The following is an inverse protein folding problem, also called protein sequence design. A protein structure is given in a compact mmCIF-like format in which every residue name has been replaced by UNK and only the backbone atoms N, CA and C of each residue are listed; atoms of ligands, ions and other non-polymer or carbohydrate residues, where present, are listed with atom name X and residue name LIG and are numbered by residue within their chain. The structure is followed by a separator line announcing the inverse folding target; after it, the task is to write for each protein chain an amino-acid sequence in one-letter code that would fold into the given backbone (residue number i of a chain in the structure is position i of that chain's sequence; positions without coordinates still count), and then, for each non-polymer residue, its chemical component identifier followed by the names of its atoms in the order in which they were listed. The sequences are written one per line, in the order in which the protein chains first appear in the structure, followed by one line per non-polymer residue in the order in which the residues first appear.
data_IF_721209793989
#
_entry.id   IF_721209793989
#
_cell.length_a   1.000
_cell.length_b   1.000
_cell.length_c   1.000
_cell.angle_alpha   90.00
_cell.angle_beta   90.00
_cell.angle_gamma   90.00
#
_symmetry.space_group_name_H-M   'P 1'
#
loop_
_entity.id
_entity.type
_entity.pdbx_description
1 polymer ?
#
# COMPACT_ATOMS: atom_id res chain seq x y z
N UNK A 1 -4.45 4.58 23.85
CA UNK A 1 -3.57 4.26 22.78
C UNK A 1 -3.20 3.16 22.06
N UNK A 2 -2.52 2.37 22.45
CA UNK A 2 -2.11 0.70 22.35
C UNK A 2 -3.69 0.53 21.78
N UNK A 3 -4.45 0.19 22.67
CA UNK A 3 -5.88 -0.05 22.24
C UNK A 3 -6.46 0.40 20.85
N UNK A 4 -5.75 1.71 20.73
CA UNK A 4 -6.74 2.64 19.49
C UNK A 4 -6.55 1.90 18.52
N UNK A 5 -5.10 1.89 18.57
CA UNK A 5 -4.29 1.67 17.21
C UNK A 5 -3.93 0.39 17.08
N UNK A 6 -4.52 -0.66 17.61
CA UNK A 6 -5.00 -2.41 17.59
C UNK A 6 -6.52 -2.02 16.80
N UNK A 7 -7.20 -1.64 17.66
CA UNK A 7 -8.74 -1.18 16.86
C UNK A 7 -9.02 -0.68 15.76
N UNK A 8 -8.26 -0.03 15.24
CA UNK A 8 -7.95 0.83 14.41
C UNK A 8 -7.65 0.00 12.86
N UNK A 9 -7.02 -0.25 12.95
CA UNK A 9 -5.98 -1.79 12.48
C UNK A 9 -4.63 -2.51 12.81
N UNK A 10 -4.75 -3.86 13.05
CA UNK A 10 -3.71 -4.48 13.15
C UNK A 10 -2.31 -4.15 12.96
N UNK A 11 -1.79 -3.78 11.78
CA UNK A 11 -0.81 -3.33 10.73
C UNK A 11 -0.31 -2.48 11.77
N UNK A 12 -0.92 -1.24 11.47
CA UNK A 12 -0.42 -0.25 12.58
C UNK A 12 -0.05 -0.25 13.89
N UNK A 13 -1.02 -1.24 14.70
CA UNK A 13 -0.02 -1.79 16.17
C UNK A 13 0.94 -2.31 15.85
N UNK A 14 0.98 -3.38 15.06
CA UNK A 14 2.52 -3.97 14.80
C UNK A 14 3.73 -2.98 14.69
N UNK A 15 3.59 -2.31 13.31
CA UNK A 15 4.65 -0.64 13.06
C UNK A 15 4.21 0.16 14.28
N UNK A 16 3.25 0.78 15.02
CA UNK A 16 3.87 1.57 15.91
C UNK A 16 3.86 0.78 17.58
N UNK A 17 3.86 -0.30 17.23
CA UNK A 17 4.59 -1.49 18.39
C UNK A 17 5.80 -1.24 18.21
N UNK A 18 6.91 -1.04 17.62
CA UNK A 18 7.99 -0.76 17.31
C UNK A 18 8.66 0.39 18.19
N UNK A 19 8.09 1.31 18.22
CA UNK A 19 8.66 2.86 18.56
C UNK A 19 8.22 2.86 20.11
N UNK A 20 7.06 2.17 20.47
CA UNK A 20 6.32 2.18 21.94
C UNK A 20 7.57 0.82 22.85
N UNK A 21 7.62 0.07 22.15
CA UNK A 21 8.95 -1.35 22.83
C UNK A 21 10.04 -0.52 22.55
N UNK A 22 10.55 0.19 21.30
CA UNK A 22 11.76 0.89 21.47
C UNK A 22 12.14 1.96 22.73
N UNK A 23 11.13 2.90 23.13
CA UNK A 23 11.00 3.94 24.11
C UNK A 23 10.92 3.34 25.31
N UNK A 24 10.16 1.87 25.90
CA UNK A 24 9.83 1.32 26.73
C UNK A 24 11.51 0.79 27.08
N UNK A 25 12.34 0.02 26.06
CA UNK A 25 13.17 -0.69 26.48
C UNK A 25 14.47 0.83 26.59
N UNK A 26 14.29 1.98 25.72
CA UNK A 26 15.30 2.57 26.41
C UNK A 26 15.12 3.45 27.54
N UNK A 27 13.84 3.60 27.90
CA UNK A 27 13.62 4.33 28.86
C UNK A 27 14.34 3.28 29.99
N UNK A 28 13.83 2.04 30.12
CA UNK A 28 14.14 0.61 30.71
C UNK A 28 16.04 0.89 31.41
N UNK A 29 16.56 1.05 29.78
CA UNK A 29 17.95 1.00 29.91
C UNK A 29 18.90 2.12 30.39
N UNK A 30 18.05 3.12 30.08
CA UNK A 30 18.54 4.71 30.55
C UNK A 30 18.39 5.32 32.19
N UNK A 31 17.25 4.73 32.68
CA UNK A 31 16.38 5.35 33.84
C UNK A 31 16.12 4.10 34.57
N UNK A 32 16.86 4.02 36.19
CA UNK A 32 16.69 3.06 36.66
C UNK A 32 15.40 3.24 37.18
N UNK A 33 14.41 4.67 37.41
CA UNK A 33 13.38 4.51 38.15
C UNK A 33 12.32 3.52 37.25
N UNK A 34 12.55 3.16 35.89
CA UNK A 34 11.73 2.42 35.31
C UNK A 34 11.81 1.37 35.38
N UNK A 35 12.88 0.58 36.34
CA UNK A 35 12.97 -0.64 36.80
C UNK A 35 12.27 -1.25 38.20
N UNK A 36 11.49 -0.66 38.60
CA UNK A 36 10.44 -0.40 39.49
C UNK A 36 9.28 -1.71 39.87
N UNK A 37 9.09 -2.73 40.22
CA UNK A 37 7.93 -3.59 40.43
C UNK A 37 6.73 -2.60 39.72
N UNK A 38 6.19 -0.95 40.26
CA UNK A 38 5.11 -0.04 39.97
C UNK A 38 5.25 -0.30 38.79
N UNK A 39 6.78 -0.06 38.10
CA UNK A 39 6.52 1.05 36.97
C UNK A 39 6.41 -0.24 36.16
N UNK A 40 7.10 -1.42 36.23
CA UNK A 40 6.60 -2.45 35.11
C UNK A 40 4.60 -3.31 35.25
N UNK A 41 4.45 -3.40 36.50
CA UNK A 41 3.11 -3.52 36.95
C UNK A 41 2.03 -2.26 35.97
N UNK A 42 2.19 -1.28 35.90
CA UNK A 42 1.74 -0.47 35.08
C UNK A 42 1.98 -0.37 34.16
N UNK A 43 2.72 -0.53 33.22
CA UNK A 43 3.45 -1.10 31.95
C UNK A 43 2.52 -2.93 31.28
N UNK A 44 2.53 -3.45 32.46
CA UNK A 44 1.72 -4.57 32.37
C UNK A 44 -0.12 -4.69 32.08
N UNK A 45 -0.38 -3.52 33.17
CA UNK A 45 -1.61 -3.43 33.14
C UNK A 45 -1.90 -2.67 32.04
N UNK A 46 -1.35 -1.55 31.35
CA UNK A 46 -1.64 -1.04 30.22
C UNK A 46 -1.78 -2.32 28.91
N UNK A 47 -1.03 -3.07 29.19
CA UNK A 47 -1.04 -3.77 28.23
C UNK A 47 -2.30 -5.02 28.09
N UNK A 48 -2.21 -5.07 29.56
CA UNK A 48 -3.68 -5.73 29.60
C UNK A 48 -5.42 -5.71 29.29
N UNK A 49 -5.32 -4.17 30.22
CA UNK A 49 -6.30 -3.53 29.32
C UNK A 49 -6.67 -2.78 27.93
N UNK A 50 -5.06 -2.95 27.34
CA UNK A 50 -5.01 -2.83 25.86
C UNK A 50 -5.58 -4.45 24.73
N UNK A 51 -5.31 -5.56 25.32
CA UNK A 51 -5.69 -6.73 25.48
C UNK A 51 -7.60 -6.79 25.13
N UNK A 52 -7.92 -6.36 26.69
CA UNK A 52 -8.93 -6.48 27.46
C UNK A 52 -9.62 -5.79 26.44
N UNK A 53 -9.53 -4.64 25.76
CA UNK A 53 -10.76 -3.86 24.74
C UNK A 53 -10.26 -4.60 23.50
N UNK A 54 -9.16 -5.18 23.23
CA UNK A 54 -9.66 -5.41 21.52
C UNK A 54 -9.88 -7.29 21.62
N UNK A 55 -9.66 -7.75 22.69
CA UNK A 55 -10.44 -9.38 22.79
C UNK A 55 -11.11 -9.69 21.83
N UNK A 56 -12.61 -8.59 22.31
CA UNK A 56 -14.29 -9.11 20.99
C UNK A 56 -13.57 -8.99 19.66
N UNK A 57 -12.39 -8.00 19.14
CA UNK A 57 -12.28 -8.01 18.01
C UNK A 57 -11.35 -9.31 17.50
N UNK A 58 -10.68 -9.43 18.35
CA UNK A 58 -9.61 -10.21 17.93
C UNK A 58 -9.87 -12.01 18.11
N UNK A 59 -10.50 -12.06 19.31
CA UNK A 59 -10.64 -13.65 19.43
C UNK A 59 -11.45 -14.23 18.55
N UNK A 60 -12.44 -13.75 18.25
CA UNK A 60 -13.24 -13.94 16.85
C UNK A 60 -12.64 -14.38 15.68
N UNK A 61 -11.82 -13.44 15.17
CA UNK A 61 -10.73 -13.56 14.41
C UNK A 61 -9.83 -14.54 14.21
N UNK A 62 -8.84 -14.91 15.39
CA UNK A 62 -8.20 -15.72 15.81
C UNK A 62 -8.70 -17.12 16.15
N UNK A 63 -9.99 -17.15 16.55
CA UNK A 63 -10.78 -18.48 16.65
C UNK A 63 -10.87 -19.02 15.13
N UNK A 64 -11.72 -18.46 14.46
CA UNK A 64 -11.61 -18.34 12.73
C UNK A 64 -10.99 -19.04 12.19
N UNK A 65 -9.09 -18.09 12.43
CA UNK A 65 -8.21 -18.41 11.51
C UNK A 65 -7.84 -19.79 12.18
N UNK A 66 -8.25 -20.05 13.68
CA UNK A 66 -7.99 -21.60 13.64
C UNK A 66 -8.77 -22.79 13.71
N UNK A 67 -9.58 -22.15 13.56
CA UNK A 67 -10.93 -23.24 12.98
C UNK A 67 -11.06 -23.81 11.60
N UNK A 68 -10.48 -23.04 10.63
CA UNK A 68 -10.74 -23.22 9.69
C UNK A 68 -9.82 -24.03 8.77
N UNK A 69 -10.82 -24.95 7.48
CA UNK A 69 -9.51 -25.77 6.79
C UNK A 69 -8.95 -25.04 5.95
N UNK A 70 -8.71 -24.04 5.41
CA UNK A 70 -8.22 -23.43 4.50
C UNK A 70 -7.29 -21.64 5.14
N UNK A 71 -6.72 -22.07 6.63
CA UNK A 71 -6.02 -20.67 6.89
C UNK A 71 -5.49 -20.04 5.60
N UNK A 72 -4.64 -20.10 4.76
CA UNK A 72 -4.39 -19.24 3.62
C UNK A 72 -5.14 -18.30 2.90
N UNK A 73 -6.45 -18.51 3.09
CA UNK A 73 -7.36 -17.69 2.07
C UNK A 73 -7.06 -16.39 2.71
N UNK A 74 -6.58 -16.44 4.18
CA UNK A 74 -6.62 -14.83 4.48
C UNK A 74 -5.12 -14.41 4.79
N UNK A 75 -4.56 -15.51 4.15
CA UNK A 75 -2.91 -14.87 3.68
C UNK A 75 -2.71 -14.66 2.59
N UNK A 76 -2.51 -13.34 1.42
CA UNK A 76 -2.35 -12.76 0.80
C UNK A 76 -1.26 -12.72 0.10
N UNK A 77 -0.10 -13.75 0.18
CA UNK A 77 1.08 -13.51 -0.06
C UNK A 77 1.27 -12.25 -1.46
N UNK A 78 1.67 -11.30 -0.78
CA UNK A 78 1.76 -10.24 -1.77
C UNK A 78 3.21 -10.39 -2.08
N UNK A 79 4.07 -10.03 -3.26
CA UNK A 79 5.57 -10.41 -3.65
C UNK A 79 6.04 -9.29 -2.49
N UNK A 80 7.43 -9.47 -2.73
CA UNK A 80 8.29 -8.69 -2.19
C UNK A 80 8.91 -7.67 -2.67
N UNK A 81 8.06 -7.31 -3.87
CA UNK A 81 8.96 -6.31 -4.20
C UNK A 81 8.29 -4.63 -3.96
N UNK A 82 7.73 -4.70 -2.43
CA UNK A 82 7.26 -3.49 -2.08
C UNK A 82 8.19 -3.25 -0.88
N UNK A 83 9.72 -2.68 -1.04
CA UNK A 83 10.16 -2.60 -0.45
C UNK A 83 11.28 -0.56 -0.46
N UNK A 84 11.73 -0.31 0.41
CA UNK A 84 11.98 0.85 0.07
C UNK A 84 13.16 0.67 -1.13
N UNK A 85 13.33 1.62 -1.60
CA UNK A 85 14.99 1.86 -2.70
C UNK A 85 15.51 3.11 -1.43
N UNK A 86 17.03 2.78 -0.94
CA UNK A 86 17.59 3.41 -0.29
C UNK A 86 17.93 4.86 -0.89
N UNK A 87 18.21 4.88 -2.02
CA UNK A 87 18.01 6.20 -2.93
C UNK A 87 16.83 7.52 -3.41
N UNK A 88 15.61 6.59 -3.19
CA UNK A 88 14.66 7.10 -3.20
C UNK A 88 14.24 8.45 -2.11
N UNK A 89 14.95 7.89 -0.54
CA UNK A 89 14.92 9.00 0.32
C UNK A 89 15.64 10.29 0.33
N UNK A 90 16.40 10.39 -1.03
CA UNK A 90 17.20 11.57 -1.70
C UNK A 90 16.98 12.42 -2.51
N UNK A 91 15.86 11.56 -3.32
CA UNK A 91 15.13 12.10 -4.99
C UNK A 91 13.80 12.34 -4.73
N UNK A 92 13.58 13.90 -4.74
CA UNK A 92 12.26 14.11 -4.56
C UNK A 92 11.14 13.94 -5.55
N UNK A 93 9.41 13.88 -5.63
CA UNK A 93 8.85 13.37 -6.04
C UNK A 93 9.31 13.89 -7.78
N UNK A 94 8.22 12.98 -8.45
CA UNK A 94 8.31 12.65 -10.07
C UNK A 94 7.25 14.37 -10.14
N UNK A 95 6.39 14.23 -9.86
CA UNK A 95 5.12 15.37 -9.12
C UNK A 95 5.32 16.87 -8.92
N UNK A 96 7.03 17.07 -8.71
CA UNK A 96 7.23 18.25 -7.26
C UNK A 96 7.21 19.36 -9.02
N UNK A 97 6.74 20.70 -8.68
CA UNK A 97 6.44 21.69 -9.51
C UNK A 97 8.14 22.24 -10.46
N UNK A 98 8.68 22.07 -9.68
CA UNK A 98 9.97 23.18 -10.25
C UNK A 98 11.18 21.31 -10.22
N UNK A 99 11.55 21.09 -11.93
CA UNK A 99 12.21 19.60 -12.42
C UNK A 99 11.74 18.45 -11.57
N UNK A 100 10.74 18.51 -11.81
CA UNK A 100 9.50 16.98 -11.64
C UNK A 100 10.45 16.37 -12.85
N UNK A 101 10.43 16.95 -14.05
CA UNK A 101 11.17 15.69 -15.31
C UNK A 101 12.55 15.57 -15.52
N UNK A 102 13.45 16.70 -14.59
CA UNK A 102 15.14 15.45 -14.02
C UNK A 102 14.44 14.60 -13.04
N UNK A 103 13.78 15.00 -12.39
CA UNK A 103 13.41 14.09 -10.91
C UNK A 103 13.42 12.46 -11.44
N UNK A 104 12.16 12.66 -12.22
CA UNK A 104 11.23 11.59 -12.68
C UNK A 104 12.71 10.49 -13.88
N UNK A 105 13.56 11.62 -14.71
CA UNK A 105 14.71 10.71 -14.84
C UNK A 105 15.73 10.17 -14.27
N UNK A 106 15.72 10.55 -12.85
CA UNK A 106 16.74 9.72 -11.84
C UNK A 106 16.18 8.89 -11.05
N UNK A 107 15.05 8.74 -11.41
CA UNK A 107 13.55 7.92 -11.21
C UNK A 107 12.94 6.84 -11.69
N UNK A 108 13.82 6.73 -13.34
CA UNK A 108 13.47 5.61 -14.36
C UNK A 108 13.61 4.15 -14.15
N UNK A 109 15.16 3.86 -13.14
CA UNK A 109 15.02 2.56 -12.75
C UNK A 109 14.50 1.83 -11.32
N UNK A 110 13.88 2.92 -10.56
CA UNK A 110 12.86 2.62 -9.66
C UNK A 110 12.08 1.79 -10.09
N UNK A 111 11.58 0.96 -8.76
CA UNK A 111 10.13 0.04 -9.23
C UNK A 111 8.85 1.15 -9.19
N UNK A 112 8.17 1.05 -10.26
CA UNK A 112 6.87 1.38 -9.77
C UNK A 112 5.90 1.94 -8.57
N UNK A 113 6.28 1.05 -7.63
CA UNK A 113 6.17 1.58 -6.40
C UNK A 113 6.57 2.61 -5.49
N UNK A 114 8.02 2.24 -5.66
CA UNK A 114 8.98 3.36 -5.22
C UNK A 114 8.87 4.49 -6.02
N UNK A 115 8.23 4.35 -7.33
CA UNK A 115 8.21 5.95 -8.03
C UNK A 115 7.09 6.78 -7.56
N UNK A 116 6.10 6.34 -7.52
CA UNK A 116 4.57 6.46 -6.97
C UNK A 116 4.63 6.93 -5.31
N UNK A 117 5.35 5.70 -4.48
CA UNK A 117 5.22 5.77 -2.73
C UNK A 117 6.42 6.96 -2.20
N UNK A 118 7.07 8.42 -2.84
CA UNK A 118 8.13 8.84 -2.78
C UNK A 118 8.25 8.78 -1.22
N UNK A 119 9.37 8.11 -0.60
CA UNK A 119 10.04 8.04 0.67
C UNK A 119 10.68 9.26 0.99
N UNK A 120 10.93 10.65 0.09
CA UNK A 120 11.58 11.36 0.47
C UNK A 120 11.68 12.48 1.43
N UNK A 121 13.01 12.40 2.29
CA UNK A 121 13.04 12.94 3.53
C UNK A 121 13.04 14.40 3.41
N UNK A 122 13.02 15.59 2.13
CA UNK A 122 13.46 16.73 2.32
C UNK A 122 14.73 16.85 2.47
N UNK A 123 15.65 18.05 1.67
CA UNK A 123 16.95 18.38 2.10
C UNK A 123 17.02 19.41 3.47
N UNK A 124 15.96 19.60 3.52
CA UNK A 124 15.49 21.06 4.55
C UNK A 124 15.74 20.17 5.94
N UNK A 125 14.33 19.30 5.95
CA UNK A 125 14.15 18.82 6.81
C UNK A 125 15.66 17.89 7.52
N UNK A 126 16.23 16.98 6.40
CA UNK A 126 17.68 16.42 6.59
C UNK A 126 18.82 17.22 6.96
N UNK A 127 18.91 18.53 6.85
CA UNK A 127 19.97 19.17 7.32
C UNK A 127 19.59 19.65 8.65
N UNK A 128 18.07 20.06 9.03
CA UNK A 128 17.79 20.60 10.62
C UNK A 128 17.52 19.03 11.38
N UNK A 129 17.50 17.73 11.03
CA UNK A 129 18.02 16.70 11.93
C UNK A 129 19.43 16.27 12.13
N UNK A 130 19.91 16.32 11.43
CA UNK A 130 21.25 16.62 11.27
C UNK A 130 21.76 17.42 12.35
N UNK A 131 21.47 18.85 12.53
CA UNK A 131 22.10 20.38 12.89
C UNK A 131 21.62 19.83 14.47
N UNK A 132 20.10 19.42 14.30
CA UNK A 132 19.52 19.12 15.97
C UNK A 132 20.46 18.30 16.75
N UNK A 133 20.23 16.42 15.75
CA UNK A 133 21.11 15.64 16.14
C UNK A 133 22.62 16.13 16.96
N UNK A 134 23.51 16.51 16.14
CA UNK A 134 24.77 17.13 16.64
C UNK A 134 24.89 18.40 18.18
N UNK A 135 23.79 18.98 17.93
CA UNK A 135 23.33 20.73 18.67
C UNK A 135 23.15 19.61 20.18
N UNK A 136 21.87 18.82 20.05
CA UNK A 136 21.30 18.02 21.12
C UNK A 136 21.23 16.73 21.09
N UNK A 137 22.62 16.37 21.09
CA UNK A 137 22.74 14.68 21.36
C UNK A 137 22.15 14.18 21.90
N UNK A 138 22.00 14.15 23.38
CA UNK A 138 21.03 13.46 24.43
C UNK A 138 19.59 13.47 24.42
N UNK A 139 19.00 14.43 23.73
CA UNK A 139 17.55 14.08 23.47
C UNK A 139 17.51 13.71 22.33
N UNK A 140 18.76 14.02 21.24
CA UNK A 140 18.36 13.31 19.53
C UNK A 140 18.23 11.50 19.79
N UNK A 141 19.50 11.35 21.03
CA UNK A 141 19.76 9.82 20.67
C UNK A 141 18.58 8.95 20.27
N UNK A 142 17.32 9.01 21.44
CA UNK A 142 16.65 7.93 20.99
C UNK A 142 15.64 8.27 19.70
N UNK A 143 15.45 9.48 19.21
CA UNK A 143 15.02 9.85 18.15
C UNK A 143 15.56 9.42 16.91
N UNK A 144 16.97 9.49 17.43
CA UNK A 144 17.70 8.64 16.04
C UNK A 144 17.75 7.25 16.31
N UNK A 145 17.75 6.47 17.07
CA UNK A 145 17.61 4.94 17.32
C UNK A 145 16.14 4.58 16.59
N UNK A 146 15.02 5.12 16.90
CA UNK A 146 13.58 5.34 15.91
C UNK A 146 13.99 5.55 15.20
N UNK A 147 14.61 6.66 14.04
CA UNK A 147 14.33 6.64 13.16
C UNK A 147 15.47 5.80 11.75
N UNK A 148 16.68 5.43 12.66
CA UNK A 148 17.56 4.35 11.91
C UNK A 148 16.47 3.14 12.12
N UNK A 149 15.89 2.56 12.95
CA UNK A 149 15.04 1.06 12.75
C UNK A 149 13.98 1.04 12.04
N UNK A 150 13.38 2.14 12.13
CA UNK A 150 12.19 2.28 10.74
C UNK A 150 12.79 2.55 9.48
N UNK A 151 13.49 2.89 9.58
CA UNK A 151 14.35 3.30 7.76
C UNK A 151 15.38 2.25 7.26
N UNK A 152 15.81 1.45 8.24
CA UNK A 152 16.28 -0.40 7.74
C UNK A 152 14.98 -1.13 7.95
N UNK A 153 13.87 -1.22 8.75
CA UNK A 153 12.69 -1.87 8.51
C UNK A 153 12.07 -1.58 7.49
N UNK A 154 12.24 -0.54 6.81
CA UNK A 154 11.04 -0.37 5.59
C UNK A 154 12.37 -0.24 4.38
N UNK A 155 13.11 -0.40 4.43
CA UNK A 155 14.01 -1.22 3.38
C UNK A 155 13.59 -2.52 2.86
N UNK A 156 13.37 -3.12 3.68
CA UNK A 156 12.93 -4.26 3.43
C UNK A 156 13.46 -6.14 3.86
N UNK A 157 13.25 -7.28 3.36
CA UNK A 157 13.96 -8.26 3.15
C UNK A 157 15.49 -8.00 2.26
N UNK A 158 15.33 -7.12 1.18
CA UNK A 158 16.80 -7.42 0.35
C UNK A 158 16.64 -5.87 -0.12
N UNK A 159 18.01 -5.49 0.24
CA UNK A 159 18.46 -4.09 0.11
C UNK A 159 18.38 -3.70 -1.39
N UNK A 160 17.77 -2.16 -1.69
CA UNK A 160 17.39 -1.27 -2.79
C UNK A 160 18.35 -0.39 -3.39
N UNK A 161 18.79 -0.61 -4.11
CA UNK A 161 19.38 0.90 -4.53
C UNK A 161 19.61 1.62 -5.97
N UNK A 162 18.64 1.96 -6.47
CA UNK A 162 19.18 3.17 -7.92
C UNK A 162 18.14 1.95 -8.73
N UNK A 163 17.02 1.08 -8.09
CA UNK A 163 16.24 0.27 -8.70
C UNK A 163 17.13 -0.76 -8.69
N UNK A 164 18.40 -1.19 -7.85
CA UNK A 164 19.21 -2.66 -8.23
C UNK A 164 18.53 -3.61 -7.14
N UNK A 165 18.48 -4.43 -6.81
CA UNK A 165 18.37 -5.53 -6.02
C UNK A 165 19.90 -6.26 -5.40
N UNK A 166 20.39 -6.01 -3.77
CA UNK A 166 21.77 -6.16 -3.80
C UNK A 166 21.03 -7.76 -2.30
N UNK A 167 21.07 -8.78 -3.36
CA UNK A 167 20.19 -9.94 -2.04
C UNK A 167 21.58 -10.44 -1.52
N UNK A 168 22.86 -10.26 -1.68
CA UNK A 168 23.58 -10.85 -0.59
C UNK A 168 24.24 -10.37 0.54
N UNK A 169 23.51 -9.35 0.75
CA UNK A 169 23.60 -8.13 1.78
C UNK A 169 22.49 -8.28 2.81
N UNK A 170 23.13 -9.00 4.11
CA UNK A 170 22.21 -9.49 5.26
C UNK A 170 21.34 -8.52 5.65
N UNK A 171 19.97 -8.04 5.53
CA UNK A 171 19.65 -7.29 6.05
C UNK A 171 18.33 -7.64 7.31
N UNK A 172 18.58 -6.75 8.30
CA UNK A 172 17.98 -6.95 9.74
C UNK A 172 16.75 -7.33 9.58
N UNK A 173 15.44 -6.74 8.47
CA UNK A 173 14.41 -7.40 8.30
C UNK A 173 14.41 -8.82 8.05
N UNK A 174 15.18 -9.61 7.55
CA UNK A 174 15.05 -11.24 6.96
C UNK A 174 14.83 -11.97 8.80
N UNK A 175 15.61 -11.15 9.81
CA UNK A 175 15.71 -11.85 11.33
C UNK A 175 14.23 -11.74 11.50
N UNK A 176 13.50 -10.90 11.17
CA UNK A 176 11.78 -11.24 11.79
C UNK A 176 11.05 -11.01 10.84
N UNK A 177 11.46 -11.01 9.65
CA UNK A 177 10.52 -11.13 8.38
C UNK A 177 9.71 -12.20 8.47
N UNK A 178 9.91 -13.48 7.80
CA UNK A 178 9.65 -14.84 7.14
C UNK A 178 8.62 -15.33 8.92
N UNK A 179 8.63 -15.29 9.77
CA UNK A 179 7.58 -15.68 10.67
C UNK A 179 7.16 -14.86 11.14
N UNK A 180 7.02 -13.34 11.80
CA UNK A 180 6.04 -12.31 12.04
C UNK A 180 5.34 -11.26 11.30
N UNK A 181 7.00 -10.55 10.22
CA UNK A 181 6.53 -9.02 10.04
C UNK A 181 6.01 -9.45 8.75
N UNK A 182 6.14 -10.30 7.27
CA UNK A 182 5.86 -10.75 6.30
C UNK A 182 4.27 -10.69 6.30
N UNK A 183 3.96 -11.97 6.97
CA UNK A 183 2.29 -11.98 7.03
C UNK A 183 1.71 -11.02 7.55
N UNK A 184 2.04 -10.48 8.44
CA UNK A 184 0.84 -9.10 8.95
C UNK A 184 1.15 -7.83 7.96
N UNK A 185 2.29 -7.35 8.02
CA UNK A 185 2.45 -5.95 7.54
C UNK A 185 2.75 -6.15 5.88
N UNK A 186 3.55 -6.74 5.20
CA UNK A 186 3.26 -7.43 3.80
C UNK A 186 3.70 -6.59 2.77
N UNK A 187 3.61 -5.00 2.97
CA UNK A 187 4.75 -4.21 1.89
C UNK A 187 6.08 -3.38 3.13
N UNK A 188 6.88 -3.71 3.20
CA UNK A 188 8.04 -3.19 4.51
C UNK A 188 7.84 -1.46 3.95
N UNK A 189 7.72 -1.34 2.76
CA UNK A 189 7.77 0.80 2.81
C UNK A 189 6.82 1.43 3.94
N UNK A 190 5.48 0.54 4.52
CA UNK A 190 4.67 1.00 5.12
C UNK A 190 5.39 1.28 6.40
N UNK A 191 6.53 1.37 6.59
CA UNK A 191 7.83 1.57 7.82
C UNK A 191 7.65 3.16 7.54
N UNK A 192 7.62 3.74 6.38
CA UNK A 192 7.59 5.12 6.35
C UNK A 192 7.13 5.32 7.01
N UNK A 193 5.30 5.40 6.96
CA UNK A 193 4.56 6.24 8.07
C UNK A 193 5.07 6.56 9.45
N UNK A 194 5.56 5.66 10.17
CA UNK A 194 5.95 5.82 11.00
C UNK A 194 7.63 6.28 11.54
N UNK A 195 8.50 6.41 10.35
CA UNK A 195 9.50 7.06 9.97
C UNK A 195 9.53 8.65 10.04
N UNK A 196 8.76 9.26 9.59
CA UNK A 196 8.46 10.85 10.07
C UNK A 196 7.91 11.07 10.85
N UNK A 197 7.50 10.38 11.79
CA UNK A 197 7.22 10.87 13.39
C UNK A 197 8.95 11.46 14.16
N UNK A 198 9.75 10.27 14.13
CA UNK A 198 11.54 10.41 14.44
C UNK A 198 12.24 11.58 13.85
N UNK A 199 12.25 11.36 12.29
CA UNK A 199 12.54 12.68 11.29
C UNK A 199 12.05 13.94 12.05
N UNK A 200 11.00 14.45 12.32
CA UNK A 200 10.26 15.41 12.48
C UNK A 200 10.95 15.95 13.92
N UNK A 201 10.86 14.75 15.03
CA UNK A 201 11.79 15.37 16.24
C UNK A 201 12.84 15.69 16.20
N UNK A 202 13.60 14.63 15.33
CA UNK A 202 15.18 15.83 15.11
C UNK A 202 15.35 16.96 14.42
N UNK A 203 14.40 16.70 13.58
CA UNK A 203 14.10 18.04 12.85
C UNK A 203 13.67 19.28 13.37
N UNK A 204 12.63 19.42 14.75
CA UNK A 204 12.48 20.11 15.82
C UNK A 204 13.30 20.84 16.71
N UNK A 205 14.03 19.49 16.94
CA UNK A 205 15.14 19.79 17.70
C UNK A 205 16.21 20.65 16.74
N UNK A 206 16.42 20.73 15.71
CA UNK A 206 17.42 21.23 14.87
C UNK A 206 16.85 22.99 14.83
N UNK A 207 15.30 22.96 14.73
CA UNK A 207 14.96 24.64 14.80
C UNK A 207 14.78 25.01 16.12
N UNK A 208 14.66 24.56 17.28
CA UNK A 208 14.74 24.92 18.61
C UNK A 208 16.24 25.33 18.62
N UNK A 209 17.57 24.72 18.10
CA UNK A 209 18.75 25.44 18.14
C UNK A 209 18.96 26.13 17.67
N UNK A 210 18.69 26.54 16.49
CA UNK A 210 18.37 27.59 15.46
C UNK A 210 18.34 28.60 15.63
N UNK A 211 16.71 28.99 16.45
CA UNK A 211 15.94 30.06 17.16
C UNK A 211 16.78 30.11 18.61
N UNK A 212 17.66 29.24 19.20
CA UNK A 212 17.88 29.87 20.56
C UNK A 212 19.30 30.93 20.21
N UNK A 213 19.50 31.21 19.10
CA UNK A 213 20.28 32.13 19.57
C UNK A 213 19.96 33.37 19.15
N UNK A 214 19.15 33.97 19.67
CA UNK A 214 18.72 35.20 20.49
C UNK A 214 18.28 36.15 19.04
N UNK A 215 17.75 35.24 18.22
CA UNK A 215 16.87 36.37 17.21
C UNK A 215 16.19 37.47 17.95
N UNK A 216 15.58 38.15 17.67
CA UNK A 216 14.52 39.33 18.07
C UNK A 216 13.21 38.42 17.34
N UNK A 217 11.85 38.62 17.97
CA UNK A 217 10.67 37.69 18.28
C UNK A 217 10.55 37.93 16.68
N UNK A 218 10.20 38.94 15.79
CA UNK A 218 10.07 38.80 14.80
C UNK A 218 10.63 38.19 13.93
N UNK A 219 12.16 38.02 14.11
CA UNK A 219 13.00 37.65 13.39
C UNK A 219 12.82 36.28 13.36
N UNK A 220 12.66 35.51 13.97
CA UNK A 220 11.77 34.29 14.51
C UNK A 220 10.80 33.32 13.76
N UNK A 221 9.80 34.49 14.18
CA UNK A 221 8.86 34.12 13.32
C UNK A 221 9.05 34.07 11.73
N UNK A 222 9.59 35.00 11.22
CA UNK A 222 9.99 34.97 10.12
C UNK A 222 10.66 33.78 9.60
N UNK A 223 12.13 33.56 10.11
CA UNK A 223 12.74 32.10 9.98
C UNK A 223 11.76 31.29 10.15
N UNK A 224 11.16 30.80 11.01
CA UNK A 224 9.78 29.82 10.71
C UNK A 224 9.25 29.62 9.57
N UNK A 225 8.45 30.64 9.26
CA UNK A 225 7.99 30.69 8.05
C UNK A 225 8.06 30.75 6.84
N UNK A 226 9.74 30.96 6.81
CA UNK A 226 10.65 30.50 5.46
C UNK A 226 11.38 29.08 5.80
N UNK A 227 11.13 28.49 7.02
CA UNK A 227 11.78 27.10 7.33
C UNK A 227 10.42 26.71 6.31
N UNK A 228 9.29 26.76 7.15
CA UNK A 228 7.47 26.04 7.03
C UNK A 228 7.68 26.27 5.32
N UNK A 229 7.21 27.22 4.73
CA UNK A 229 8.09 27.43 3.38
C UNK A 229 8.69 26.66 2.44
N UNK A 230 9.95 25.97 3.20
CA UNK A 230 10.63 25.35 2.03
C UNK A 230 10.70 24.60 2.00
N UNK A 231 9.73 23.73 3.17
CA UNK A 231 9.77 22.33 3.69
C UNK A 231 8.34 21.32 3.08
N UNK A 232 7.52 22.91 2.68
CA UNK A 232 6.48 22.58 1.84
C UNK A 232 6.71 22.80 0.45
N UNK A 233 7.47 23.65 -0.12
CA UNK A 233 7.94 23.31 -1.22
C UNK A 233 8.60 22.25 -1.83
N UNK A 234 9.52 21.65 -0.61
CA UNK A 234 10.45 20.30 -1.21
C UNK A 234 9.56 18.92 -1.34
N UNK A 235 8.14 19.13 -0.81
CA UNK A 235 7.41 18.33 -0.73
C UNK A 235 5.88 18.69 -1.86
N UNK A 236 5.75 19.86 -2.33
CA UNK A 236 5.26 20.32 -3.29
C UNK A 236 4.48 19.63 -4.41
N UNK A 237 3.17 18.33 -4.53
CA UNK A 237 2.75 17.91 -5.80
C UNK A 237 1.74 18.95 -6.34
N UNK A 238 2.49 20.36 -6.82
CA UNK A 238 1.01 21.51 -7.29
C UNK A 238 1.40 21.63 -8.90
N UNK A 239 0.51 20.94 -9.83
CA UNK A 239 -1.01 20.68 -9.68
C UNK A 239 -0.54 18.89 -9.27
N UNK A 240 -1.19 18.53 -8.44
CA UNK A 240 -1.80 17.05 -7.78
C UNK A 240 -2.47 16.62 -9.19
N UNK A 241 -2.49 15.36 -9.98
CA UNK A 241 -2.90 15.20 -10.51
C UNK A 241 -4.54 14.10 -10.59
N UNK A 242 -5.32 14.97 -11.10
CA UNK A 242 -6.55 13.94 -10.70
C UNK A 242 -6.87 13.82 -11.89
N UNK A 243 -7.72 12.86 -12.40
CA UNK A 243 -8.44 12.08 -12.61
C UNK A 243 -9.76 12.26 -12.85
N UNK A 244 -10.79 12.77 -13.52
CA UNK A 244 -12.31 12.13 -13.80
C UNK A 244 -12.93 11.32 -14.14
N UNK A 245 -12.97 9.97 -13.41
CA UNK A 245 -13.38 8.62 -14.28
C UNK A 245 -14.45 9.09 -15.16
N UNK A 246 -14.76 8.60 -16.30
CA UNK A 246 -15.85 8.20 -17.29
C UNK A 246 -16.46 7.10 -17.31
N UNK A 247 -17.53 7.06 -17.65
CA UNK A 247 -18.64 5.79 -17.86
C UNK A 247 -18.74 5.99 -19.79
N UNK A 248 -18.77 4.63 -20.42
CA UNK A 248 -18.94 5.05 -21.52
C UNK A 248 -20.61 5.04 -21.81
N UNK A 249 -20.64 5.65 -22.56
CA UNK A 249 -22.42 6.28 -22.81
C UNK A 249 -23.38 4.76 -23.04
N UNK A 250 -22.70 4.18 -23.40
CA UNK A 250 -23.70 2.78 -23.77
C UNK A 250 -24.15 2.01 -22.49
N UNK A 251 -23.49 2.27 -21.56
CA UNK A 251 -23.99 1.59 -20.27
C UNK A 251 -25.17 2.12 -19.61
N UNK A 252 -25.16 3.73 -20.47
CA UNK A 252 -26.56 4.24 -19.93
C UNK A 252 -27.90 4.03 -20.41
N UNK A 253 -27.64 3.22 -22.04
CA UNK A 253 -28.44 2.69 -22.69
C UNK A 253 -29.14 1.04 -21.96
N UNK A 254 -28.15 0.38 -21.49
CA UNK A 254 -28.28 -0.70 -20.53
C UNK A 254 -28.74 -0.43 -19.16
N UNK A 255 -28.66 0.15 -18.90
CA UNK A 255 -29.56 0.73 -17.54
C UNK A 255 -31.04 1.22 -17.48
N UNK A 256 -31.00 1.22 -18.73
CA UNK A 256 -32.44 1.31 -19.08
C UNK A 256 -33.39 0.29 -19.58
N UNK A 257 -32.52 -0.86 -19.55
CA UNK A 257 -33.06 -2.20 -20.41
C UNK A 257 -33.81 -2.82 -19.49
N UNK A 258 -35.17 -3.69 -19.40
CA UNK A 258 -35.82 -4.35 -18.30
C UNK A 258 -35.27 -5.81 -18.29
N UNK A 259 -34.86 -5.78 -16.87
CA UNK A 259 -34.96 -7.90 -16.97
C UNK A 259 -33.47 -7.64 -16.09
N UNK A 260 -33.49 -8.40 -15.15
CA UNK A 260 -32.40 -9.14 -14.48
C UNK A 260 -31.32 -9.94 -15.22
N UNK A 261 -29.81 -9.05 -15.35
CA UNK A 261 -28.81 -10.68 -16.18
C UNK A 261 -27.95 -9.41 -16.25
N UNK A 262 -26.70 -10.52 -15.82
CA UNK A 262 -25.12 -10.57 -15.64
C UNK A 262 -24.08 -9.84 -17.12
N UNK A 263 -23.36 -9.33 -16.66
CA UNK A 263 -22.29 -8.63 -17.66
C UNK A 263 -21.12 -9.99 -17.83
N UNK A 264 -20.54 -9.87 -18.68
CA UNK A 264 -18.92 -10.13 -18.55
C UNK A 264 -18.01 -8.43 -18.90
N UNK A 265 -16.75 -8.93 -18.60
CA UNK A 265 -16.09 -7.54 -18.96
C UNK A 265 -14.81 -8.04 -19.45
N UNK A 266 -13.83 -7.83 -20.39
CA UNK A 266 -12.44 -8.10 -20.54
C UNK A 266 -11.86 -7.02 -20.82
N UNK A 267 -10.48 -7.02 -20.55
CA UNK A 267 -9.89 -8.57 -20.21
C UNK A 267 -10.13 -8.41 -18.32
N UNK A 268 -10.44 -9.45 -17.75
CA UNK A 268 -10.72 -10.06 -16.41
C UNK A 268 -9.63 -9.99 -15.71
N UNK A 269 -9.15 -8.75 -14.52
CA UNK A 269 -8.16 -8.77 -13.92
C UNK A 269 -8.20 -8.03 -12.16
N UNK A 270 -8.53 -9.34 -11.17
CA UNK A 270 -9.37 -8.61 -9.98
C UNK A 270 -8.27 -7.79 -9.25
N UNK A 271 -6.92 -6.99 -9.91
CA UNK A 271 -6.44 -5.68 -9.25
C UNK A 271 -6.10 -4.93 -9.89
N UNK A 272 -6.65 -4.46 -11.95
CA UNK A 272 -6.47 -3.51 -12.04
C UNK A 272 -7.60 -2.77 -12.85
N UNK A 273 -8.56 -3.80 -14.12
CA UNK A 273 -9.72 -2.96 -14.42
C UNK A 273 -10.86 -3.45 -13.96
N UNK A 274 -10.68 -4.19 -12.57
CA UNK A 274 -12.17 -4.92 -11.98
C UNK A 274 -12.61 -3.32 -11.33
N UNK A 275 -11.86 -2.03 -11.29
CA UNK A 275 -12.52 -1.16 -10.71
C UNK A 275 -13.28 -0.08 -11.42
N UNK A 276 -12.60 -0.41 -12.61
CA UNK A 276 -13.69 0.00 -13.53
C UNK A 276 -14.78 -0.14 -14.13
N UNK A 277 -14.58 -1.68 -14.00
CA UNK A 277 -16.10 -2.58 -14.33
C UNK A 277 -16.67 -2.32 -13.29
N UNK A 278 -16.08 -2.07 -11.97
CA UNK A 278 -17.74 -1.36 -10.48
C UNK A 278 -18.10 0.23 -10.60
N UNK A 279 -16.74 0.93 -11.56
CA UNK A 279 -17.52 2.56 -11.30
C UNK A 279 -18.83 1.99 -12.52
N UNK A 280 -18.57 1.27 -13.68
CA UNK A 280 -19.78 1.47 -14.67
C UNK A 280 -20.65 0.48 -14.21
N UNK A 281 -20.76 -0.49 -13.37
CA UNK A 281 -21.47 -1.16 -12.19
C UNK A 281 -22.49 0.29 -11.12
N UNK A 282 -22.08 1.15 -10.71
CA UNK A 282 -22.85 2.07 -10.46
C UNK A 282 -23.59 2.98 -10.89
N UNK A 283 -23.26 2.88 -12.87
CA UNK A 283 -24.71 3.43 -13.87
C UNK A 283 -25.62 2.12 -14.03
N UNK A 284 -24.69 1.16 -14.38
CA UNK A 284 -26.22 0.62 -15.28
C UNK A 284 -26.67 -0.43 -14.41
N UNK A 285 -25.77 -0.88 -13.08
CA UNK A 285 -26.85 -1.49 -11.66
C UNK A 285 -27.08 -2.82 -12.10
N UNK A 286 -26.83 -3.51 -13.08
CA UNK A 286 -26.81 -4.84 -13.39
C UNK A 286 -25.34 -5.60 -13.05
N UNK A 287 -25.73 -7.03 -12.26
CA UNK A 287 -24.29 -8.41 -11.54
C UNK A 287 -23.77 -8.01 -12.69
N UNK A 288 -22.25 -8.33 -12.42
CA UNK A 288 -21.18 -8.10 -13.08
C UNK A 288 -20.57 -9.97 -12.71
N UNK A 289 -19.92 -10.50 -13.91
CA UNK A 289 -19.44 -11.61 -13.40
C UNK A 289 -17.83 -11.46 -12.55
N UNK A 290 -17.47 -10.27 -12.72
CA UNK A 290 -16.00 -9.92 -11.92
C UNK A 290 -15.90 -8.77 -11.55
N UNK A 291 -15.32 -8.65 -10.15
CA UNK A 291 -15.39 -7.36 -9.48
C UNK A 291 -14.06 -7.52 -8.40
N UNK A 292 -14.01 -6.26 -7.91
CA UNK A 292 -12.71 -6.14 -6.70
C UNK A 292 -13.69 -6.29 -5.09
N UNK A 293 -12.55 -7.58 -4.88
CA UNK A 293 -12.77 -7.96 -3.13
C UNK A 293 -11.45 -8.50 -2.86
N UNK A 294 -10.90 -7.66 -1.85
CA UNK A 294 -9.56 -7.89 -1.02
C UNK A 294 -9.08 -8.77 -0.67
N UNK A 295 -10.42 -10.05 -0.27
CA UNK A 295 -9.99 -11.52 0.06
C UNK A 295 -10.82 -12.08 -0.83
N UNK A 296 -10.93 -12.35 -1.95
CA UNK A 296 -11.61 -12.75 -2.93
C UNK A 296 -11.66 -14.60 -2.44
N UNK A 297 -13.24 -15.23 -1.89
CA UNK A 297 -13.27 -16.69 -1.40
C UNK A 297 -13.05 -17.12 -2.45
N UNK A 298 -12.25 -18.50 -2.42
CA UNK A 298 -12.45 -19.79 -3.67
C UNK A 298 -13.76 -20.27 -4.13
N UNK A 299 -14.60 -19.61 -3.60
CA UNK A 299 -16.28 -20.03 -3.80
C UNK A 299 -16.50 -19.11 -4.99
N UNK A 300 -15.98 -17.83 -4.80
CA UNK A 300 -15.94 -17.00 -6.06
C UNK A 300 -15.63 -17.63 -7.67
N UNK A 301 -14.39 -18.67 -7.22
CA UNK A 301 -13.85 -18.86 -8.31
C UNK A 301 -14.37 -19.92 -9.23
N UNK A 302 -15.52 -20.63 -8.59
CA UNK A 302 -16.62 -21.95 -8.80
C UNK A 302 -16.98 -21.76 -9.95
N UNK A 303 -17.60 -20.66 -10.53
CA UNK A 303 -18.00 -20.37 -11.56
C UNK A 303 -17.04 -20.39 -12.55
N UNK A 304 -16.15 -19.52 -12.42
CA UNK A 304 -14.97 -19.26 -13.24
C UNK A 304 -14.53 -20.66 -14.11
N UNK A 305 -13.91 -21.22 -12.81
CA UNK A 305 -13.46 -22.75 -13.04
C UNK A 305 -14.53 -23.90 -13.45
N UNK A 306 -15.65 -23.47 -14.09
CA UNK A 306 -16.79 -24.52 -14.45
C UNK A 306 -16.47 -25.26 -15.82
N UNK A 307 -15.62 -24.56 -16.63
CA UNK A 307 -15.47 -24.77 -18.12
C UNK A 307 -13.95 -24.68 -17.95
N UNK A 308 -13.27 -25.44 -18.91
CA UNK A 308 -11.99 -25.12 -19.86
C UNK A 308 -12.06 -23.87 -20.14
N UNK A 309 -13.57 -23.18 -20.73
CA UNK A 309 -13.33 -22.10 -21.49
C UNK A 309 -13.19 -20.80 -20.91
N UNK A 310 -14.34 -21.08 -19.78
CA UNK A 310 -14.06 -19.44 -18.26
C UNK A 310 -12.95 -19.82 -17.62
N UNK A 311 -12.42 -21.10 -17.49
CA UNK A 311 -10.89 -21.32 -16.69
C UNK A 311 -9.85 -20.30 -17.73
N UNK A 312 -9.43 -20.65 -18.86
CA UNK A 312 -8.37 -19.99 -19.66
C UNK A 312 -9.01 -18.50 -20.14
N UNK A 313 -10.24 -18.17 -19.94
CA UNK A 313 -10.50 -17.00 -20.03
C UNK A 313 -10.19 -15.74 -18.81
N UNK A 314 -10.34 -16.62 -17.56
CA UNK A 314 -10.02 -15.36 -16.49
C UNK A 314 -8.35 -15.59 -16.15
N UNK A 315 -7.43 -16.94 -16.27
CA UNK A 315 -6.17 -16.83 -16.12
C UNK A 315 -5.41 -16.51 -16.87
N UNK A 316 -5.59 -16.42 -18.79
CA UNK A 316 -5.20 -16.09 -19.36
C UNK A 316 -5.87 -14.73 -20.17
N UNK A 317 -6.91 -14.30 -20.18
CA UNK A 317 -7.19 -13.45 -20.61
C UNK A 317 -7.72 -13.63 -22.59
N UNK A 318 -7.33 -14.87 -22.66
CA UNK A 318 -7.31 -15.14 -24.05
C UNK A 318 -8.33 -16.67 -24.06
N UNK A 319 -9.18 -16.58 -25.36
CA UNK A 319 -10.15 -17.97 -25.81
C UNK A 319 -8.87 -19.01 -26.27
N UNK A 320 -9.00 -20.03 -26.09
CA UNK A 320 -8.42 -21.26 -26.25
C UNK A 320 -9.05 -21.47 -28.04
N UNK A 321 -7.87 -21.64 -28.58
CA UNK A 321 -8.44 -21.75 -30.21
C UNK A 321 -8.84 -23.33 -30.53
N UNK A 322 -8.48 -24.23 -29.75
CA UNK A 322 -8.55 -25.76 -29.53
C UNK A 322 -10.66 -25.82 -29.02
N UNK A 323 -10.90 -24.70 -28.49
CA UNK A 323 -12.45 -25.03 -28.23
C UNK A 323 -13.13 -24.22 -29.15
N UNK A 324 -13.16 -24.73 -30.52
CA UNK A 324 -13.81 -24.43 -32.36
C UNK A 324 -15.42 -24.52 -31.56
N UNK A 325 -16.56 -25.00 -31.12
CA UNK A 325 -17.60 -24.64 -30.87
C UNK A 325 -17.84 -23.47 -30.34
N UNK A 326 -17.63 -22.31 -30.59
CA UNK A 326 -18.00 -20.93 -29.85
C UNK A 326 -19.40 -21.19 -28.98
N UNK A 327 -20.67 -21.23 -29.70
CA UNK A 327 -22.00 -21.45 -29.37
C UNK A 327 -21.96 -22.51 -28.17
N UNK A 328 -21.49 -23.47 -28.10
CA UNK A 328 -21.01 -24.22 -27.18
C UNK A 328 -20.35 -23.87 -25.79
N UNK A 329 -19.56 -23.00 -26.46
CA UNK A 329 -18.94 -22.47 -24.98
C UNK A 329 -19.28 -21.47 -24.42
N UNK A 330 -19.81 -21.17 -25.03
CA UNK A 330 -20.92 -19.29 -24.87
C UNK A 330 -22.15 -19.81 -23.84
N UNK A 331 -22.46 -20.90 -24.15
CA UNK A 331 -23.96 -21.75 -23.53
C UNK A 331 -23.73 -21.40 -22.14
N UNK A 332 -22.91 -21.73 -21.13
CA UNK A 332 -22.53 -21.54 -19.96
C UNK A 332 -22.93 -20.01 -19.41
N UNK A 333 -22.25 -19.10 -20.18
CA UNK A 333 -22.70 -18.04 -19.68
C UNK A 333 -23.91 -17.69 -19.99
N UNK A 334 -24.65 -18.08 -21.06
CA UNK A 334 -26.65 -17.52 -21.18
C UNK A 334 -27.26 -18.56 -20.07
N UNK A 335 -26.75 -19.62 -19.75
CA UNK A 335 -27.35 -20.52 -18.88
C UNK A 335 -27.14 -19.61 -17.39
N UNK A 336 -25.92 -19.01 -17.07
CA UNK A 336 -25.51 -18.49 -16.09
C UNK A 336 -26.22 -16.84 -15.98
N UNK A 337 -27.19 -16.27 -17.35
CA UNK A 337 -27.88 -15.00 -17.42
C UNK A 337 -27.01 -13.98 -18.05
N UNK A 338 -25.79 -14.24 -18.33
CA UNK A 338 -25.01 -13.29 -18.76
C UNK A 338 -25.52 -13.19 -20.02
N UNK A 339 -25.73 -12.20 -20.42
CA UNK A 339 -26.11 -11.32 -21.89
C UNK A 339 -25.15 -10.57 -22.43
N UNK A 340 -24.10 -9.73 -22.06
CA UNK A 340 -23.52 -9.30 -22.42
C UNK A 340 -21.73 -9.64 -22.33
N UNK A 341 -21.16 -10.13 -23.50
CA UNK A 341 -19.59 -9.89 -23.00
C UNK A 341 -18.83 -8.45 -23.65
N UNK A 342 -18.13 -7.64 -22.90
CA UNK A 342 -17.87 -6.39 -23.77
C UNK A 342 -16.64 -6.79 -23.82
N UNK A 343 -15.83 -6.36 -24.71
CA UNK A 343 -14.61 -6.16 -24.86
C UNK A 343 -14.03 -4.73 -25.16
N UNK A 344 -12.70 -4.56 -23.75
CA UNK A 344 -12.45 -3.06 -23.50
C UNK A 344 -10.93 -3.09 -24.29
N UNK A 345 -10.54 -2.92 -25.21
CA UNK A 345 -9.55 -2.63 -26.31
C UNK A 345 -8.48 -1.86 -25.47
N UNK A 346 -8.94 -1.01 -25.02
CA UNK A 346 -7.93 0.15 -23.96
C UNK A 346 -7.15 -0.60 -23.08
N UNK A 347 -7.62 -1.61 -22.60
CA UNK A 347 -7.12 -2.68 -21.96
C UNK A 347 -6.28 -3.68 -22.06
N UNK A 348 -6.82 -4.42 -23.59
CA UNK A 348 -6.35 -5.46 -24.18
C UNK A 348 -4.45 -5.08 -24.68
N UNK A 349 -4.04 -6.13 -24.74
CA UNK A 349 -2.31 -6.81 -25.49
C UNK A 349 -3.43 -6.61 -27.20
N UNK A 350 -1.94 -6.36 -28.04
CA UNK A 350 -2.37 -6.84 -29.13
C UNK A 350 -2.71 -8.00 -29.93
N UNK A 351 -2.04 -9.23 -29.11
CA UNK A 351 -2.03 -10.81 -28.47
C UNK A 351 -3.50 -10.56 -28.30
N UNK A 352 -3.73 -10.09 -27.08
CA UNK A 352 -5.06 -10.82 -26.51
C UNK A 352 -6.48 -9.99 -27.66
N UNK A 353 -6.39 -9.10 -28.53
CA UNK A 353 -7.27 -8.89 -29.18
C UNK A 353 -6.93 -9.42 -30.63
N UNK A 354 -5.92 -10.04 -30.68
CA UNK A 354 -6.31 -10.96 -31.84
C UNK A 354 -6.78 -12.58 -32.10
N UNK A 355 -6.27 -12.72 -30.38
CA UNK A 355 -6.99 -14.21 -30.11
C UNK A 355 -8.27 -13.91 -29.92
N UNK A 356 -8.85 -12.85 -29.39
CA UNK A 356 -10.51 -12.72 -29.51
C UNK A 356 -11.34 -12.74 -30.84
N UNK A 357 -10.75 -11.61 -31.95
CA UNK A 357 -11.14 -11.95 -33.04
C UNK A 357 -10.59 -13.22 -33.75
N UNK A 358 -9.95 -13.79 -33.54
CA UNK A 358 -9.85 -15.61 -34.01
C UNK A 358 -10.65 -16.07 -34.01
N UNK A 359 -11.36 -16.27 -32.53
CA UNK A 359 -12.56 -17.19 -31.62
C UNK A 359 -13.87 -16.33 -32.21
N UNK A 360 -14.05 -15.20 -31.41
CA UNK A 360 -15.48 -15.00 -31.51
C UNK A 360 -15.55 -14.41 -33.76
N UNK A 361 -16.62 -15.79 -34.13
CA UNK A 361 -16.45 -16.28 -35.39
C UNK A 361 -17.59 -14.68 -35.97
N UNK A 362 -18.27 -13.71 -34.76
CA UNK A 362 -19.35 -13.24 -35.10
C UNK A 362 -19.06 -11.47 -35.03
N UNK A 363 -19.21 -10.79 -35.52
CA UNK A 363 -19.31 -9.32 -35.50
C UNK A 363 -19.36 -8.93 -34.00
N UNK A 364 -18.77 -8.11 -33.62
CA UNK A 364 -18.96 -7.26 -31.77
C UNK A 364 -19.96 -6.35 -32.69
N UNK A 365 -21.13 -6.21 -31.88
CA UNK A 365 -21.85 -4.84 -31.94
C UNK A 365 -21.35 -3.56 -31.10
N UNK A 366 -21.37 -2.49 -31.85
CA UNK A 366 -20.48 -1.22 -31.78
C UNK A 366 -21.35 0.15 -31.24
#
# INVERSE_FOLDING_TARGET
FVALIGITRWQLLVMGGVILGLYALYRCLTDRSCRTRRSLGLLGLTLAMAASLMAPIIVPVVWYQLTRSFPQDLAVAEPASYQADLLAYLIPGQDHPIGGELFARFREGFSVENALRTPFVGYVVFALALYGTIKRWRQARFWLLAAAVYLVLALGPELMIGGKVYPGVPMPYRLAGEWFLTPIVRRPHRFNLFLALPVAMLAALGVAEFLRRRLRPNRQIVALALVGVLILFEYAQIPYATMLPSVPDWYDLVAEEQGEFAMLELPMHPRGYDKWYMLYQTVHQKPIVEGHVSRIPREAYAFLDSTPFLTKLHEDNVMDPGLVDVTNQLRTLAEADVRYMILHPEHASEEQMLAWRDWLTFEPCH
#
